data_IF_220650837301
#
_entry.id   IF_220650837301
#
_cell.length_a   1.000
_cell.length_b   1.000
_cell.length_c   1.000
_cell.angle_alpha   90.00
_cell.angle_beta   90.00
_cell.angle_gamma   90.00
#
_symmetry.space_group_name_H-M   'P 1'
#
loop_
_entity.id
_entity.type
_entity.pdbx_description
1 polymer ?
#
# COMPACT_ATOMS: atom_id res chain seq x y z
N UNK A 1 -15.42 1.74 10.22
CA UNK A 1 -15.12 0.51 8.84
C UNK A 1 -13.35 0.67 8.70
N UNK A 2 -12.52 -0.34 9.22
CA UNK A 2 -10.83 -0.23 8.96
C UNK A 2 -10.51 -0.74 7.81
N UNK A 3 -9.42 0.01 7.39
CA UNK A 3 -8.85 -0.01 5.86
C UNK A 3 -7.39 0.28 6.33
N UNK A 4 -6.38 -0.71 5.69
CA UNK A 4 -5.02 -1.27 5.66
C UNK A 4 -4.75 -0.59 4.42
N UNK A 5 -3.85 0.17 4.70
CA UNK A 5 -2.98 0.63 3.20
C UNK A 5 -1.39 0.22 3.10
N UNK A 6 -1.32 -0.03 2.00
CA UNK A 6 0.25 -0.09 1.31
C UNK A 6 0.64 -0.02 0.56
N UNK A 7 1.94 1.00 0.21
CA UNK A 7 2.41 1.43 -0.73
C UNK A 7 3.68 0.48 -1.82
N UNK A 8 2.97 0.23 -2.62
CA UNK A 8 4.14 -1.01 -3.78
C UNK A 8 5.30 -0.06 -4.21
N UNK A 9 6.27 -0.83 -3.99
CA UNK A 9 7.42 -0.51 -3.96
C UNK A 9 8.06 -1.04 -5.16
N UNK A 10 7.69 -2.33 -5.66
CA UNK A 10 8.54 -3.19 -6.67
C UNK A 10 7.19 -3.87 -7.56
N UNK A 11 6.74 -4.15 -8.80
CA UNK A 11 5.90 -5.10 -9.29
C UNK A 11 6.17 -5.22 -10.58
N UNK A 12 6.06 -6.38 -11.41
CA UNK A 12 5.65 -6.80 -12.25
C UNK A 12 5.39 -5.97 -13.23
N UNK A 13 4.44 -5.10 -13.27
CA UNK A 13 4.04 -4.41 -13.76
C UNK A 13 4.22 -2.82 -12.89
N UNK A 14 4.90 -2.14 -13.80
CA UNK A 14 5.78 -0.96 -13.36
C UNK A 14 4.68 0.04 -13.47
N UNK A 15 3.39 0.03 -14.10
CA UNK A 15 2.50 0.49 -14.31
C UNK A 15 1.46 1.17 -12.38
N UNK A 16 1.84 0.37 -11.68
CA UNK A 16 1.81 -0.29 -10.56
C UNK A 16 2.60 0.36 -9.08
N UNK A 17 4.23 0.77 -9.40
CA UNK A 17 4.71 0.60 -8.49
C UNK A 17 4.32 2.44 -8.27
N UNK A 18 4.59 3.09 -6.91
CA UNK A 18 3.61 4.14 -6.44
C UNK A 18 2.52 4.24 -6.19
N UNK A 19 1.43 3.14 -6.15
CA UNK A 19 -0.16 2.78 -6.44
C UNK A 19 0.26 2.42 -4.57
N UNK A 20 -1.33 2.49 -4.59
CA UNK A 20 -1.53 2.34 -2.75
C UNK A 20 -2.74 1.14 -3.06
N UNK A 21 -2.17 0.28 -2.18
CA UNK A 21 -3.19 -0.92 -1.99
C UNK A 21 -3.96 -0.39 -0.61
N UNK A 22 -5.67 -0.83 -0.71
CA UNK A 22 -6.39 -0.86 0.38
C UNK A 22 -7.35 -1.77 0.57
N UNK A 23 -6.84 -2.63 2.02
CA UNK A 23 -7.39 -3.64 2.23
C UNK A 23 -8.38 -3.57 3.03
N UNK A 24 -9.68 -4.37 3.67
CA UNK A 24 -10.45 -4.51 4.74
C UNK A 24 -9.51 -5.18 5.94
N UNK A 25 -8.29 -6.00 5.38
CA UNK A 25 -8.13 -7.54 6.58
C UNK A 25 -6.39 -6.74 6.52
N UNK A 26 -6.18 -6.43 7.92
CA UNK A 26 -3.93 -6.63 8.00
C UNK A 26 -3.16 -8.20 6.69
N UNK A 27 -2.84 -7.42 6.14
CA UNK A 27 -2.16 -8.74 5.45
C UNK A 27 -0.82 -9.87 6.77
N UNK A 28 -0.97 -10.86 6.93
CA UNK A 28 -0.78 -11.21 8.27
C UNK A 28 0.51 -10.91 8.61
N UNK A 29 1.74 -10.47 7.62
CA UNK A 29 3.43 -10.42 7.56
C UNK A 29 3.74 -9.08 7.43
N UNK A 30 2.84 -8.07 7.32
CA UNK A 30 3.11 -6.98 6.99
C UNK A 30 3.11 -6.19 8.62
N UNK A 31 4.09 -5.50 9.00
CA UNK A 31 4.39 -4.36 9.89
C UNK A 31 4.95 -3.50 9.46
N UNK A 32 4.40 -1.69 9.78
CA UNK A 32 4.67 -0.53 9.35
C UNK A 32 6.47 -0.71 9.07
N UNK A 33 6.46 0.27 8.21
CA UNK A 33 7.88 0.10 7.41
C UNK A 33 8.71 -1.39 7.03
N UNK A 34 7.65 -2.02 7.18
CA UNK A 34 8.43 -3.12 6.96
C UNK A 34 8.09 -3.66 5.59
N UNK A 35 8.81 -4.02 4.53
CA UNK A 35 8.29 -4.22 2.87
C UNK A 35 8.11 -5.78 2.93
N UNK A 36 7.21 -5.91 2.25
CA UNK A 36 6.77 -7.32 1.91
C UNK A 36 6.27 -8.05 0.76
N UNK A 37 6.50 -9.17 0.31
CA UNK A 37 6.39 -9.67 -0.76
C UNK A 37 4.93 -9.74 -1.45
N UNK A 38 4.33 -9.51 -2.59
CA UNK A 38 3.22 -9.15 -2.96
C UNK A 38 2.76 -10.76 -3.77
N UNK A 39 1.88 -11.44 -3.09
CA UNK A 39 1.85 -12.64 -3.66
C UNK A 39 0.38 -12.59 -4.49
N UNK A 40 0.61 -13.52 -5.76
CA UNK A 40 -0.62 -13.55 -7.03
C UNK A 40 -0.87 -15.07 -7.18
N UNK A 41 -2.19 -15.59 -6.76
CA UNK A 41 -2.37 -16.82 -7.40
C UNK A 41 -2.55 -16.87 -8.73
N UNK A 42 -1.33 -17.94 -9.24
CA UNK A 42 -0.69 -18.60 -10.70
C UNK A 42 -1.98 -19.32 -10.82
N UNK A 43 -3.58 -19.54 -11.36
CA UNK A 43 -4.34 -20.39 -11.85
C UNK A 43 -3.74 -21.17 -12.99
N UNK A 44 -2.41 -21.18 -13.51
CA UNK A 44 -1.93 -22.16 -14.72
C UNK A 44 -1.29 -23.06 -14.19
N UNK A 45 -0.75 -22.24 -12.78
CA UNK A 45 0.23 -23.26 -12.19
C UNK A 45 -0.22 -24.07 -10.82
N UNK A 46 -1.32 -23.34 -10.34
CA UNK A 46 -1.92 -23.51 -9.32
C UNK A 46 -1.16 -23.42 -7.96
N UNK A 47 -0.49 -22.33 -8.02
CA UNK A 47 0.71 -21.85 -6.67
C UNK A 47 0.65 -20.09 -6.76
N UNK A 48 1.35 -19.86 -5.94
CA UNK A 48 1.75 -18.59 -5.43
C UNK A 48 3.03 -18.06 -6.15
N UNK A 49 2.77 -16.77 -6.65
CA UNK A 49 3.85 -16.43 -7.48
C UNK A 49 3.80 -14.96 -6.18
N UNK A 50 5.41 -14.64 -6.64
CA UNK A 50 5.64 -12.91 -6.23
C UNK A 50 5.50 -12.39 -7.46
N UNK A 51 5.13 -11.32 -7.06
CA UNK A 51 4.48 -10.63 -8.41
C UNK A 51 5.34 -8.92 -8.30
N UNK A 52 5.50 -8.67 -6.67
CA UNK A 52 6.35 -7.56 -6.51
C UNK A 52 6.36 -7.37 -5.12
N UNK A 53 6.17 -6.09 -4.21
CA UNK A 53 6.56 -5.71 -2.90
C UNK A 53 5.98 -4.15 -2.57
N UNK A 54 5.32 -4.35 -1.57
CA UNK A 54 5.38 -3.60 -0.84
C UNK A 54 5.19 -3.09 0.65
N UNK A 55 5.26 -2.01 1.12
CA UNK A 55 5.44 -1.24 2.61
C UNK A 55 3.66 -1.20 2.99
N UNK A 56 3.99 -1.53 3.98
CA UNK A 56 2.80 -1.36 5.24
C UNK A 56 2.72 0.42 5.40
N UNK A 57 1.70 0.77 5.98
CA UNK A 57 1.42 2.30 6.18
C UNK A 57 0.99 2.26 7.10
N UNK A 58 0.26 1.19 7.53
CA UNK A 58 -0.61 1.37 8.59
C UNK A 58 -2.21 0.76 8.49
N UNK A 59 -3.18 1.53 9.27
CA UNK A 59 -4.63 1.60 9.15
C UNK A 59 -5.35 2.50 9.38
N UNK A 60 -6.37 2.68 8.92
CA UNK A 60 -7.13 3.87 9.15
C UNK A 60 -8.38 3.45 9.62
N UNK A 61 -9.32 3.79 10.41
CA UNK A 61 -10.91 3.60 11.29
C UNK A 61 -11.47 4.62 10.65
N UNK A 62 -12.69 4.13 9.59
CA UNK A 62 -13.34 5.29 9.39
C UNK A 62 -14.88 5.02 9.74
N UNK A 63 -16.11 6.25 9.83
CA UNK A 63 -17.16 5.73 10.61
C UNK A 63 -17.66 5.08 9.74
N UNK A 64 -18.15 5.42 8.33
CA UNK A 64 -18.90 4.73 7.26
C UNK A 64 -18.16 4.89 6.55
N UNK A 65 -19.12 4.52 5.32
CA UNK A 65 -19.16 4.51 3.60
C UNK A 65 -18.72 6.45 3.12
N UNK A 66 -19.40 6.71 3.42
CA UNK A 66 -18.98 8.07 3.07
C UNK A 66 -18.22 9.20 3.75
N UNK A 67 -17.73 8.82 4.97
CA UNK A 67 -16.31 9.15 5.52
C UNK A 67 -15.20 8.80 4.71
N UNK A 68 -15.31 7.28 4.55
CA UNK A 68 -14.04 7.04 3.46
C UNK A 68 -13.93 7.54 2.40
N UNK A 69 -15.19 7.93 1.52
CA UNK A 69 -14.95 8.43 0.25
C UNK A 69 -14.52 9.88 0.10
N UNK A 70 -14.65 10.48 1.36
CA UNK A 70 -14.38 11.73 1.97
C UNK A 70 -12.78 12.28 2.13
N UNK A 71 -12.32 11.32 2.81
CA UNK A 71 -11.55 11.43 3.75
C UNK A 71 -10.40 10.01 3.22
N UNK A 72 -10.44 9.28 2.87
CA UNK A 72 -9.49 8.51 1.87
C UNK A 72 -8.44 8.79 1.10
N UNK A 73 -8.48 10.02 0.47
CA UNK A 73 -7.40 10.74 -0.13
C UNK A 73 -6.26 11.49 0.61
N UNK A 74 -6.68 12.41 1.81
CA UNK A 74 -5.99 13.03 2.94
C UNK A 74 -5.61 12.06 3.60
N UNK A 75 -6.38 10.88 4.13
CA UNK A 75 -5.97 9.75 5.17
C UNK A 75 -4.27 8.87 4.27
N UNK A 76 -4.43 9.31 2.94
CA UNK A 76 -3.25 8.53 2.14
C UNK A 76 -2.28 9.61 2.05
N UNK A 77 -2.10 10.55 2.24
CA UNK A 77 -1.11 11.30 1.95
C UNK A 77 -0.33 11.64 3.91
N UNK A 78 -1.30 11.50 4.71
CA UNK A 78 -0.60 11.28 5.93
C UNK A 78 0.29 10.35 6.29
N UNK A 79 -0.97 8.90 5.59
CA UNK A 79 -0.13 7.92 5.94
C UNK A 79 1.15 7.92 5.20
N UNK A 80 1.79 8.53 4.00
CA UNK A 80 2.79 8.68 3.11
C UNK A 80 3.91 9.25 3.67
N UNK A 81 3.13 10.28 4.62
CA UNK A 81 4.54 11.13 5.30
C UNK A 81 4.92 10.28 6.51
N UNK A 82 4.01 9.97 7.03
CA UNK A 82 4.33 8.46 8.38
C UNK A 82 5.43 7.41 7.93
N UNK A 83 5.97 7.22 6.87
CA UNK A 83 6.52 6.01 6.62
C UNK A 83 8.08 6.83 6.47
N UNK A 84 9.32 6.09 6.21
CA UNK A 84 10.74 6.20 5.51
C UNK A 84 10.75 6.83 4.01
N UNK A 85 11.31 8.06 3.99
CA UNK A 85 11.68 8.28 2.67
C UNK A 85 12.12 7.84 1.90
N UNK A 86 13.24 6.54 2.38
CA UNK A 86 13.53 5.31 1.35
C UNK A 86 12.42 4.91 0.70
N UNK A 87 11.62 4.87 1.14
CA UNK A 87 9.92 3.56 0.33
C UNK A 87 9.41 4.67 -0.42
N UNK A 88 9.52 5.76 -0.10
CA UNK A 88 8.72 6.93 -1.18
C UNK A 88 9.68 7.13 -2.37
N UNK A 89 11.37 6.92 -2.00
CA UNK A 89 11.95 7.03 -3.12
C UNK A 89 12.04 6.20 -4.17
N UNK A 90 11.99 4.85 -3.64
CA UNK A 90 11.75 3.85 -4.20
C UNK A 90 10.88 3.52 -4.93
N UNK A 91 9.39 3.93 -4.54
CA UNK A 91 8.39 4.30 -5.26
C UNK A 91 7.91 5.29 -5.89
N UNK A 92 8.91 6.14 -6.10
CA UNK A 92 8.89 7.13 -7.24
C UNK A 92 7.41 8.23 -6.71
N UNK A 93 7.54 8.43 -5.56
CA UNK A 93 6.39 9.40 -4.68
C UNK A 93 6.77 10.53 -4.22
N UNK A 94 8.35 10.11 -3.97
CA UNK A 94 8.70 11.29 -3.00
C UNK A 94 8.61 12.52 -3.25
N UNK A 95 8.87 12.93 -4.64
CA UNK A 95 8.24 14.32 -5.02
C UNK A 95 6.74 14.79 -5.01
N UNK A 96 5.61 13.92 -4.34
CA UNK A 96 3.87 14.19 -4.82
C UNK A 96 3.82 14.67 -3.38
N UNK A 97 4.59 14.52 -2.38
CA UNK A 97 4.44 15.13 -0.88
C UNK A 97 5.35 16.71 -0.93
N UNK A 98 5.97 16.63 -1.59
CA UNK A 98 6.84 18.46 -1.84
C UNK A 98 5.82 19.37 -2.32
N UNK A 99 4.90 19.09 -2.99
CA UNK A 99 3.97 19.78 -3.95
C UNK A 99 2.57 20.54 -2.95
#
# INVERSE_FOLDING_TARGET
MRKHFYLITEHNDESRVGGISITDSRLSRASKNDETPIHQIDHEQEDFVVVGKQVALGYVDFDDEDDYENRVSDAIKDKLTEIDTEWLEKAGVAEVLEA
#
